data_IF_276746784230
#
_entry.id   IF_276746784230
#
_cell.length_a   1.000
_cell.length_b   1.000
_cell.length_c   1.000
_cell.angle_alpha   90.00
_cell.angle_beta   90.00
_cell.angle_gamma   90.00
#
_symmetry.space_group_name_H-M   'P 1'
#
loop_
_entity.id
_entity.type
_entity.pdbx_description
1 polymer ?
#
# COMPACT_ATOMS: atom_id res chain seq x y z
N UNK A 1 54.75 -2.22 -44.77
CA UNK A 1 54.31 -3.33 -45.34
C UNK A 1 53.42 -3.60 -46.12
N UNK A 2 53.19 -3.27 -47.80
CA UNK A 2 52.27 -3.14 -48.25
C UNK A 2 51.58 -4.63 -48.40
N UNK A 3 50.18 -4.10 -48.65
CA UNK A 3 48.89 -5.17 -49.72
C UNK A 3 47.88 -4.24 -50.00
N UNK A 4 48.16 -3.73 -51.22
CA UNK A 4 47.19 -3.50 -51.62
C UNK A 4 46.04 -4.20 -52.73
N UNK A 5 44.91 -3.86 -52.94
CA UNK A 5 44.43 -4.37 -53.93
C UNK A 5 42.23 -3.86 -53.49
N UNK A 6 41.78 -3.60 -54.19
CA UNK A 6 41.53 -2.97 -55.34
C UNK A 6 40.02 -2.41 -55.81
N UNK A 7 40.01 -1.06 -55.58
CA UNK A 7 38.03 -0.39 -56.31
C UNK A 7 37.04 -1.47 -56.51
N UNK A 8 36.06 -0.01 -56.70
CA UNK A 8 34.57 -0.53 -56.48
C UNK A 8 33.91 -0.61 -57.88
N UNK A 9 32.70 -0.74 -57.75
CA UNK A 9 31.32 -0.61 -58.78
C UNK A 9 30.76 0.51 -58.20
N UNK A 10 30.47 1.74 -59.23
CA UNK A 10 29.44 2.22 -59.04
C UNK A 10 28.33 2.31 -60.35
N UNK A 11 27.25 2.55 -60.18
CA UNK A 11 26.10 2.77 -61.25
C UNK A 11 24.43 2.84 -60.37
N UNK A 12 24.30 4.30 -60.36
CA UNK A 12 23.84 4.66 -61.82
C UNK A 12 22.19 5.12 -61.34
N UNK A 13 20.94 5.61 -61.16
CA UNK A 13 19.88 6.17 -61.26
C UNK A 13 19.98 6.08 -62.85
N UNK A 14 18.64 5.64 -63.29
CA UNK A 14 17.87 6.44 -65.04
C UNK A 14 16.25 5.82 -64.46
N UNK A 15 15.09 7.05 -64.69
CA UNK A 15 14.24 7.03 -65.11
C UNK A 15 13.76 6.19 -66.44
N UNK A 16 13.09 6.28 -67.19
CA UNK A 16 12.18 6.41 -68.39
C UNK A 16 10.86 5.48 -68.25
N UNK A 17 9.33 5.88 -68.06
CA UNK A 17 8.23 4.66 -68.71
C UNK A 17 8.59 4.90 -70.04
N UNK A 18 7.62 3.75 -70.61
CA UNK A 18 6.94 4.10 -71.77
C UNK A 18 5.73 3.53 -71.87
N UNK A 19 4.84 4.22 -72.69
CA UNK A 19 3.22 4.78 -72.72
C UNK A 19 2.80 3.32 -73.23
N UNK A 20 1.65 3.31 -72.64
CA UNK A 20 0.54 2.35 -73.25
C UNK A 20 0.59 2.19 -75.16
N UNK A 21 0.26 0.76 -75.30
CA UNK A 21 0.16 0.36 -76.37
C UNK A 21 0.07 -0.80 -76.97
N UNK A 22 -0.97 -1.93 -76.16
CA UNK A 22 -1.39 -3.04 -76.45
C UNK A 22 -2.70 -3.30 -77.25
N UNK A 23 -3.15 -3.52 -78.61
CA UNK A 23 -4.33 -3.92 -78.84
C UNK A 23 -5.70 -4.95 -78.12
N UNK A 24 -6.45 -4.19 -77.64
CA UNK A 24 -7.36 -5.33 -76.96
C UNK A 24 -8.44 -5.10 -77.81
N UNK A 25 -8.89 -6.80 -78.38
CA UNK A 25 -9.28 -6.97 -79.17
C UNK A 25 -10.72 -7.92 -78.12
N UNK A 26 -11.56 -7.02 -78.53
CA UNK A 26 -13.36 -7.35 -77.80
C UNK A 26 -14.13 -8.38 -78.05
N UNK A 27 -13.48 -9.32 -79.07
CA UNK A 27 -14.18 -10.21 -79.24
C UNK A 27 -13.61 -11.77 -79.23
N UNK A 28 -12.67 -12.02 -78.37
CA UNK A 28 -12.66 -13.13 -77.72
C UNK A 28 -12.39 -13.29 -76.09
N UNK A 29 -12.92 -12.30 -75.36
CA UNK A 29 -13.06 -12.90 -74.04
C UNK A 29 -14.33 -13.18 -73.36
N UNK A 30 -14.50 -14.36 -73.28
CA UNK A 30 -15.69 -15.29 -73.06
C UNK A 30 -15.85 -15.00 -71.68
N UNK A 31 -17.56 -14.69 -70.90
CA UNK A 31 -17.89 -14.48 -69.72
C UNK A 31 -17.01 -15.16 -68.52
N UNK A 32 -16.58 -16.42 -69.26
CA UNK A 32 -16.03 -17.43 -68.17
C UNK A 32 -14.59 -17.41 -67.30
N UNK A 33 -13.90 -16.16 -67.77
CA UNK A 33 -12.82 -15.86 -67.68
C UNK A 33 -11.90 -14.60 -67.02
N UNK A 34 -13.17 -14.41 -66.32
CA UNK A 34 -12.84 -13.26 -65.07
C UNK A 34 -13.16 -13.75 -63.72
N UNK A 35 -11.71 -13.77 -62.94
CA UNK A 35 -12.28 -14.57 -61.84
C UNK A 35 -13.21 -13.64 -60.72
N UNK A 36 -14.23 -14.60 -60.14
CA UNK A 36 -15.08 -14.26 -59.73
C UNK A 36 -14.35 -13.04 -58.58
N UNK A 37 -14.78 -11.72 -58.31
CA UNK A 37 -13.83 -11.06 -57.18
C UNK A 37 -14.19 -11.74 -55.63
N UNK A 38 -13.59 -12.14 -55.04
CA UNK A 38 -13.83 -12.36 -53.61
C UNK A 38 -14.80 -11.32 -53.10
N UNK A 39 -15.63 -11.23 -53.08
CA UNK A 39 -16.28 -10.06 -51.83
C UNK A 39 -16.18 -10.08 -50.77
N UNK A 40 -15.05 -9.90 -50.20
CA UNK A 40 -14.79 -10.14 -48.86
C UNK A 40 -16.02 -9.42 -48.02
N UNK A 41 -17.44 -10.56 -47.72
CA UNK A 41 -18.23 -9.83 -46.65
C UNK A 41 -17.75 -8.77 -45.83
N UNK A 42 -18.53 -7.63 -45.37
CA UNK A 42 -18.06 -6.36 -44.41
C UNK A 42 -17.99 -7.36 -43.48
N UNK A 43 -16.88 -7.56 -42.77
CA UNK A 43 -17.24 -8.20 -41.10
C UNK A 43 -17.71 -7.83 -40.45
N UNK A 44 -19.29 -8.87 -40.61
CA UNK A 44 -20.36 -8.45 -39.21
C UNK A 44 -20.22 -7.95 -38.38
N UNK A 45 -20.52 -6.80 -38.06
CA UNK A 45 -20.09 -6.34 -36.80
C UNK A 45 -20.20 -7.77 -35.45
N UNK A 46 -18.97 -7.96 -34.89
CA UNK A 46 -19.13 -8.74 -33.92
C UNK A 46 -20.31 -8.22 -33.16
N UNK A 47 -21.00 -9.24 -32.45
CA UNK A 47 -22.52 -9.00 -31.79
C UNK A 47 -21.79 -8.43 -30.15
N UNK A 48 -22.18 -7.25 -30.82
CA UNK A 48 -22.27 -6.42 -29.63
C UNK A 48 -23.24 -6.78 -28.66
N UNK A 49 -22.51 -7.97 -27.52
CA UNK A 49 -23.23 -8.78 -26.40
C UNK A 49 -23.60 -7.14 -25.84
N UNK A 50 -25.03 -6.71 -25.41
CA UNK A 50 -24.86 -5.90 -24.67
C UNK A 50 -24.25 -6.13 -23.29
N UNK A 51 -23.70 -5.33 -22.56
CA UNK A 51 -23.33 -5.43 -20.76
C UNK A 51 -24.28 -5.86 -20.45
N UNK A 52 -24.12 -7.27 -20.13
CA UNK A 52 -25.38 -7.95 -19.31
C UNK A 52 -25.20 -7.49 -18.12
N UNK A 53 -25.90 -7.06 -17.53
CA UNK A 53 -25.68 -6.90 -16.03
C UNK A 53 -25.59 -7.78 -15.13
N UNK A 54 -24.57 -7.80 -14.46
CA UNK A 54 -24.15 -9.31 -13.59
C UNK A 54 -24.84 -9.09 -12.61
N UNK A 55 -25.66 -9.66 -11.91
CA UNK A 55 -26.39 -9.75 -11.08
C UNK A 55 -25.57 -10.99 -9.83
N UNK A 56 -25.19 -10.56 -8.81
CA UNK A 56 -24.06 -11.18 -7.64
C UNK A 56 -24.77 -11.65 -6.56
N UNK A 57 -24.59 -13.19 -6.05
CA UNK A 57 -25.71 -13.19 -5.06
C UNK A 57 -24.92 -13.23 -3.05
N UNK A 58 -25.32 -12.89 -2.47
CA UNK A 58 -24.62 -12.26 -1.36
C UNK A 58 -24.96 -13.61 -0.33
N UNK A 59 -24.84 -14.35 0.02
CA UNK A 59 -25.13 -15.54 1.04
C UNK A 59 -24.21 -15.33 2.71
N UNK A 60 -24.70 -15.75 3.22
CA UNK A 60 -24.02 -15.54 4.94
C UNK A 60 -24.31 -16.87 5.36
N UNK A 61 -23.50 -16.83 6.55
CA UNK A 61 -23.57 -18.27 7.54
C UNK A 61 -24.22 -17.89 8.75
N UNK A 62 -25.09 -16.69 8.80
CA UNK A 62 -26.23 -16.56 9.77
C UNK A 62 -27.10 -17.79 9.36
N UNK A 63 -27.52 -18.87 10.56
CA UNK A 63 -28.79 -19.15 10.89
C UNK A 63 -29.54 -19.02 12.04
N UNK A 64 -30.78 -18.95 11.16
CA UNK A 64 -32.07 -18.70 12.26
C UNK A 64 -32.82 -19.92 12.59
N UNK A 65 -33.59 -19.96 13.90
CA UNK A 65 -34.06 -21.03 14.28
C UNK A 65 -35.53 -20.71 13.16
N UNK A 66 -35.74 -20.11 13.15
CA UNK A 66 -37.53 -19.36 12.63
C UNK A 66 -37.38 -17.74 11.40
N UNK A 67 -37.85 -18.23 10.02
CA UNK A 67 -38.15 -17.34 9.75
C UNK A 67 -38.81 -15.93 9.83
N UNK A 68 -39.55 -15.87 10.88
CA UNK A 68 -39.95 -14.50 11.75
C UNK A 68 -38.12 -13.40 11.61
N UNK A 69 -37.61 -14.53 12.18
CA UNK A 69 -35.83 -13.76 12.22
C UNK A 69 -35.26 -13.36 11.41
N UNK A 70 -35.34 -14.20 9.99
CA UNK A 70 -34.61 -13.81 9.36
C UNK A 70 -34.75 -12.57 8.47
N UNK A 71 -35.85 -12.25 8.64
CA UNK A 71 -36.73 -10.52 7.62
C UNK A 71 -35.74 -9.77 8.09
N UNK A 72 -35.94 -9.51 9.38
CA UNK A 72 -35.28 -8.17 10.15
C UNK A 72 -33.69 -8.26 10.15
N UNK A 73 -33.10 -9.49 9.72
CA UNK A 73 -31.67 -9.55 9.56
C UNK A 73 -31.24 -9.57 8.44
N UNK A 74 -31.88 -10.03 7.50
CA UNK A 74 -31.93 -9.81 5.84
C UNK A 74 -31.94 -8.23 5.17
N UNK A 75 -32.98 -7.48 5.85
CA UNK A 75 -32.93 -5.84 6.13
C UNK A 75 -32.06 -5.08 6.62
N UNK A 76 -31.49 -5.72 7.61
CA UNK A 76 -30.71 -4.90 8.51
C UNK A 76 -28.96 -5.04 7.24
N UNK A 77 -28.80 -6.06 6.56
CA UNK A 77 -27.84 -6.38 5.44
C UNK A 77 -28.16 -5.81 4.35
N UNK A 78 -29.25 -5.40 3.81
CA UNK A 78 -29.88 -4.93 2.46
C UNK A 78 -28.83 -3.74 2.74
N UNK A 79 -29.41 -2.96 4.29
CA UNK A 79 -29.33 -1.56 4.19
C UNK A 79 -27.74 -1.52 4.97
N UNK A 80 -27.26 -2.19 5.16
CA UNK A 80 -25.39 -2.02 5.60
C UNK A 80 -24.85 -1.89 3.77
N UNK A 81 -25.69 -3.21 2.78
CA UNK A 81 -25.26 -2.79 1.51
C UNK A 81 -25.17 -1.50 0.65
N UNK A 82 -26.07 -1.35 0.80
CA UNK A 82 -26.77 0.54 0.60
C UNK A 82 -26.26 1.66 1.03
N UNK A 83 -25.59 1.22 2.22
CA UNK A 83 -24.76 1.79 3.22
C UNK A 83 -23.00 2.40 2.65
N UNK A 84 -22.83 1.17 2.11
CA UNK A 84 -21.57 0.58 1.36
C UNK A 84 -21.89 0.87 -0.48
N UNK A 85 -22.88 1.75 -0.27
CA UNK A 85 -23.39 2.54 -2.28
C UNK A 85 -23.71 0.88 -3.15
N UNK A 86 -24.09 0.04 -2.60
CA UNK A 86 -23.96 -0.95 -3.40
C UNK A 86 -25.41 -1.36 -3.55
N UNK A 87 -25.92 -1.15 -5.47
CA UNK A 87 -27.13 -1.38 -5.84
C UNK A 87 -27.92 -3.01 -5.03
N UNK A 88 -29.00 -3.34 -4.39
CA UNK A 88 -29.55 -4.56 -3.60
C UNK A 88 -31.01 -4.72 -4.76
N UNK A 89 -31.01 -5.87 -5.51
CA UNK A 89 -32.11 -6.21 -5.66
C UNK A 89 -33.13 -6.60 -4.98
N UNK A 90 -33.26 -7.28 -3.97
CA UNK A 90 -33.92 -7.55 -2.85
C UNK A 90 -33.40 -8.96 -2.43
N UNK A 91 -33.69 -9.69 -1.55
CA UNK A 91 -33.43 -10.70 -0.67
C UNK A 91 -34.27 -11.76 -0.75
N UNK A 92 -33.75 -12.85 -0.53
CA UNK A 92 -35.07 -14.29 -0.35
C UNK A 92 -34.43 -15.48 1.14
N UNK A 93 -35.40 -15.58 1.90
CA UNK A 93 -35.45 -16.88 2.60
C UNK A 93 -34.92 -18.15 2.16
N UNK A 94 -33.50 -18.89 2.69
CA UNK A 94 -33.18 -19.91 1.99
C UNK A 94 -33.62 -20.85 3.80
N UNK A 95 -34.14 -21.99 3.37
CA UNK A 95 -33.91 -22.99 4.14
C UNK A 95 -32.45 -23.59 4.41
N UNK A 96 -32.33 -24.08 5.61
CA UNK A 96 -30.62 -24.57 5.51
C UNK A 96 -31.06 -25.70 6.82
N UNK A 97 -31.42 -26.83 6.27
CA UNK A 97 -31.87 -27.97 7.02
C UNK A 97 -32.91 -27.61 7.76
N UNK A 98 -32.62 -27.60 9.68
CA UNK A 98 -33.71 -27.40 10.39
C UNK A 98 -33.86 -26.17 10.52
N UNK A 99 -32.55 -25.16 10.36
CA UNK A 99 -33.26 -23.71 10.21
C UNK A 99 -33.09 -22.44 9.15
N UNK A 100 -33.14 -21.73 9.17
CA UNK A 100 -33.01 -20.54 8.11
C UNK A 100 -31.81 -19.83 7.62
N UNK A 101 -31.71 -19.32 6.62
CA UNK A 101 -30.95 -17.98 6.05
C UNK A 101 -31.09 -17.41 5.57
N UNK A 102 -30.35 -16.48 4.01
CA UNK A 102 -30.98 -15.60 3.07
C UNK A 102 -29.63 -15.10 2.38
N UNK A 103 -30.43 -14.82 1.34
CA UNK A 103 -29.54 -14.40 -0.06
C UNK A 103 -29.84 -13.06 -0.47
N UNK A 104 -28.93 -12.25 -0.52
CA UNK A 104 -29.21 -10.56 -1.40
C UNK A 104 -28.69 -10.76 -2.79
N UNK A 105 -29.43 -10.48 -3.76
CA UNK A 105 -29.01 -10.19 -5.33
C UNK A 105 -28.63 -8.62 -5.25
N UNK A 106 -27.50 -8.37 -5.85
CA UNK A 106 -27.11 -7.09 -6.22
C UNK A 106 -25.89 -6.58 -7.05
N UNK A 107 -25.81 -5.32 -7.57
CA UNK A 107 -24.92 -5.47 -8.43
C UNK A 107 -23.29 -5.17 -8.40
N UNK A 108 -22.42 -6.13 -8.63
CA UNK A 108 -21.09 -5.98 -8.08
C UNK A 108 -20.43 -4.75 -8.19
N UNK A 109 -20.95 -3.96 -8.97
CA UNK A 109 -20.20 -2.87 -9.52
C UNK A 109 -20.49 -1.29 -8.64
N UNK A 110 -20.10 -0.43 -8.44
CA UNK A 110 -20.29 1.10 -8.51
C UNK A 110 -19.99 1.94 -8.92
N UNK A 111 -20.76 3.03 -9.10
CA UNK A 111 -20.19 4.65 -9.86
C UNK A 111 -19.71 5.14 -9.22
N UNK A 112 -18.48 5.59 -10.28
CA UNK A 112 -17.21 6.23 -9.78
C UNK A 112 -17.54 7.42 -9.26
N UNK A 113 -18.67 8.16 -9.64
CA UNK A 113 -19.04 9.80 -9.62
C UNK A 113 -19.85 9.52 -8.05
N UNK A 114 -20.52 8.93 -7.60
CA UNK A 114 -20.85 8.72 -6.22
C UNK A 114 -20.47 8.96 -5.37
N UNK A 115 -20.98 9.65 -4.24
CA UNK A 115 -20.14 9.59 -2.56
C UNK A 115 -19.89 8.88 -2.40
N UNK A 116 -19.12 7.78 -2.70
CA UNK A 116 -18.60 6.49 -1.77
C UNK A 116 -17.47 6.69 -0.94
N UNK A 117 -17.69 5.32 -0.18
CA UNK A 117 -16.96 4.83 0.99
C UNK A 117 -15.34 5.22 0.09
N UNK A 118 -14.25 5.37 0.71
CA UNK A 118 -12.86 5.60 0.43
C UNK A 118 -12.31 3.85 -0.18
N UNK A 119 -11.51 3.73 -0.84
CA UNK A 119 -10.91 2.63 -0.78
C UNK A 119 -9.85 2.06 0.39
N UNK A 120 -10.26 1.05 0.63
CA UNK A 120 -9.18 0.62 1.84
C UNK A 120 -8.82 -0.96 1.86
N UNK A 121 -7.45 -0.77 2.17
CA UNK A 121 -6.44 -2.10 2.69
C UNK A 121 -6.34 -2.17 4.15
N UNK A 122 -6.91 -3.55 4.92
CA UNK A 122 -5.79 -3.48 6.33
C UNK A 122 -4.76 -4.02 6.22
N UNK A 123 -3.61 -3.54 6.99
CA UNK A 123 -2.47 -3.53 6.58
C UNK A 123 -1.87 -4.01 8.10
N UNK A 124 -1.08 -4.89 8.59
CA UNK A 124 -0.52 -5.37 10.03
C UNK A 124 0.90 -4.60 9.69
N UNK A 125 1.29 -3.78 11.21
CA UNK A 125 2.62 -3.14 11.39
C UNK A 125 3.01 -4.79 12.41
N UNK A 126 4.27 -4.70 12.23
CA UNK A 126 4.95 -5.79 13.41
C UNK A 126 5.96 -4.99 13.22
N UNK A 127 6.51 -4.30 15.01
CA UNK A 127 7.35 -3.67 15.45
C UNK A 127 9.13 -4.55 14.87
N UNK A 128 9.07 -5.39 14.85
CA UNK A 128 10.58 -5.76 14.32
C UNK A 128 11.47 -6.29 15.94
N UNK A 129 11.09 -5.70 16.72
CA UNK A 129 12.00 -5.86 18.33
C UNK A 129 11.34 -6.63 19.17
N UNK A 130 12.14 -7.08 20.25
CA UNK A 130 11.61 -8.28 20.94
C UNK A 130 11.97 -7.15 22.00
N UNK A 131 11.17 -7.70 23.14
CA UNK A 131 11.19 -7.09 24.53
C UNK A 131 10.77 -8.59 25.45
N UNK A 132 12.34 -8.35 26.78
CA UNK A 132 11.96 -9.56 27.73
C UNK A 132 10.64 -9.74 28.26
N UNK A 133 10.04 -8.16 28.56
CA UNK A 133 8.94 -8.07 29.85
C UNK A 133 7.68 -7.77 28.93
N UNK A 134 6.58 -8.50 29.38
CA UNK A 134 5.51 -8.20 28.07
C UNK A 134 4.94 -7.41 28.51
N UNK A 135 5.13 -6.37 29.65
CA UNK A 135 4.50 -4.80 30.15
C UNK A 135 5.20 -3.67 28.96
N UNK A 136 6.89 -3.96 28.88
CA UNK A 136 7.30 -3.04 28.30
C UNK A 136 7.07 -3.10 26.59
N UNK A 137 6.79 -4.73 26.18
CA UNK A 137 6.01 -4.33 24.78
C UNK A 137 4.61 -3.79 24.83
N UNK A 138 3.84 -3.94 25.77
CA UNK A 138 2.27 -3.69 25.58
C UNK A 138 2.50 -1.80 25.88
N UNK A 139 3.43 -1.21 26.71
CA UNK A 139 3.61 -0.24 26.63
C UNK A 139 3.96 0.49 25.47
N UNK A 140 4.46 0.17 24.91
CA UNK A 140 5.17 0.48 23.28
C UNK A 140 4.29 0.39 22.25
N UNK A 141 3.70 -0.88 22.76
CA UNK A 141 2.73 -1.04 21.69
C UNK A 141 1.18 -0.19 21.41
N UNK A 142 0.93 0.26 22.51
CA UNK A 142 0.17 1.40 23.11
C UNK A 142 0.58 2.92 22.86
N UNK A 143 1.66 2.88 22.59
CA UNK A 143 2.39 4.43 22.19
C UNK A 143 2.76 4.05 20.77
N UNK A 144 2.83 3.14 20.15
CA UNK A 144 2.69 2.73 18.78
C UNK A 144 1.32 3.05 17.97
N UNK A 145 0.47 2.40 18.53
CA UNK A 145 -1.16 2.60 17.90
C UNK A 145 -1.09 3.94 18.29
N UNK A 146 -1.22 4.81 19.35
CA UNK A 146 -1.53 5.70 19.35
C UNK A 146 -0.62 6.72 18.10
N UNK A 147 0.78 7.02 17.64
CA UNK A 147 1.39 7.10 16.78
C UNK A 147 0.86 7.31 15.73
N UNK A 148 0.16 5.76 15.06
CA UNK A 148 -1.00 5.86 13.93
C UNK A 148 -2.22 5.97 13.69
N UNK A 149 -2.58 6.58 15.30
CA UNK A 149 -3.79 7.74 15.02
C UNK A 149 -3.38 8.71 15.24
N UNK A 150 -2.26 9.21 15.32
CA UNK A 150 -1.56 10.86 15.15
C UNK A 150 -1.98 11.13 14.00
N UNK A 151 -0.69 10.22 13.39
CA UNK A 151 -0.72 10.00 11.60
C UNK A 151 -1.72 9.86 10.88
N UNK A 152 -3.13 9.96 11.24
CA UNK A 152 -4.30 9.90 10.65
C UNK A 152 -4.35 8.30 9.75
N UNK A 153 -3.85 7.92 10.71
CA UNK A 153 -3.96 6.19 10.56
C UNK A 153 -5.37 5.56 11.43
N UNK A 154 -6.41 5.10 11.14
CA UNK A 154 -7.43 4.20 11.76
C UNK A 154 -6.99 2.73 12.66
N UNK A 155 -6.87 3.10 13.52
CA UNK A 155 -5.78 1.63 14.38
C UNK A 155 -7.49 0.54 14.61
N UNK A 156 -7.32 -0.57 14.22
CA UNK A 156 -8.36 -1.49 14.50
C UNK A 156 -7.84 -2.04 15.45
N UNK A 157 -6.75 -2.87 15.54
CA UNK A 157 -6.59 -3.21 17.13
C UNK A 157 -4.99 -3.20 17.21
N UNK A 158 -4.27 -3.89 18.05
CA UNK A 158 -3.15 -4.27 18.69
C UNK A 158 -2.86 -5.58 19.67
N UNK A 159 -2.03 -6.07 18.69
CA UNK A 159 -1.60 -7.51 20.64
C UNK A 159 -0.21 -7.82 20.33
N UNK A 160 -0.25 -9.08 21.32
CA UNK A 160 1.13 -9.29 21.86
C UNK A 160 1.25 -10.58 20.97
N UNK A 161 2.78 -10.96 20.15
CA UNK A 161 2.72 -12.10 19.92
C UNK A 161 4.33 -12.47 20.49
N UNK A 162 4.48 -13.83 20.19
CA UNK A 162 5.31 -14.29 21.00
C UNK A 162 6.83 -14.62 19.30
N UNK A 163 8.11 -13.63 20.19
CA UNK A 163 9.38 -13.86 19.41
C UNK A 163 10.40 -14.37 19.74
N UNK A 164 10.77 -15.66 19.51
CA UNK A 164 11.72 -16.39 19.93
C UNK A 164 12.04 -16.25 21.14
N UNK A 165 10.83 -16.50 22.04
CA UNK A 165 11.00 -16.97 23.64
C UNK A 165 10.48 -15.38 24.29
N UNK A 166 10.75 -14.46 23.63
CA UNK A 166 10.78 -13.20 23.93
C UNK A 166 9.28 -12.62 23.76
N UNK A 167 8.88 -11.03 23.91
CA UNK A 167 7.45 -10.57 23.24
C UNK A 167 7.86 -9.74 22.49
N UNK A 168 7.12 -9.26 21.21
CA UNK A 168 6.56 -8.47 19.97
C UNK A 168 5.01 -8.17 20.20
N UNK A 169 5.30 -7.02 19.20
CA UNK A 169 4.03 -6.28 19.26
C UNK A 169 3.80 -6.20 17.79
N UNK A 170 2.29 -6.21 17.17
CA UNK A 170 1.30 -6.11 16.07
C UNK A 170 0.63 -5.06 16.18
N UNK A 171 0.52 -4.01 15.02
CA UNK A 171 -1.09 -3.16 15.00
C UNK A 171 -1.43 -3.35 13.63
N UNK A 172 -2.99 -3.64 13.75
CA UNK A 172 -3.63 -3.67 12.60
C UNK A 172 -4.30 -2.17 12.49
N UNK A 173 -4.28 -1.79 11.17
CA UNK A 173 -4.51 -0.94 10.60
C UNK A 173 -5.20 -0.72 9.17
N UNK A 174 -6.25 0.96 8.75
CA UNK A 174 -6.51 1.01 8.05
C UNK A 174 -5.72 1.78 7.46
N UNK A 175 -5.29 1.27 5.67
CA UNK A 175 -4.76 2.46 5.15
C UNK A 175 -5.52 2.26 3.90
N UNK A 176 -5.71 3.59 3.09
CA UNK A 176 -6.03 4.26 1.73
C UNK A 176 -5.67 3.49 0.63
N UNK A 177 -6.51 2.85 -0.22
CA UNK A 177 -5.97 2.57 -1.11
C UNK A 177 -6.60 3.69 -2.44
N UNK A 178 -5.16 3.88 -3.17
CA UNK A 178 -5.49 4.64 -4.74
C UNK A 178 -5.52 4.28 -5.49
N UNK A 179 -7.40 4.34 -5.87
CA UNK A 179 -7.56 3.95 -7.33
C UNK A 179 -7.61 4.91 -8.08
N UNK A 180 -7.40 4.11 -9.55
CA UNK A 180 -7.30 5.08 -10.83
C UNK A 180 -8.80 5.62 -11.05
N UNK A 181 -9.01 6.77 -11.32
CA UNK A 181 -10.58 6.94 -11.82
C UNK A 181 -10.91 6.33 -13.13
N UNK A 182 -12.43 5.72 -12.61
CA UNK A 182 -13.24 5.06 -13.50
C UNK A 182 -14.58 5.15 -13.56
N UNK A 183 -15.15 4.92 -14.83
CA UNK A 183 -16.62 4.72 -14.36
C UNK A 183 -17.49 4.15 -13.30
N UNK A 184 -17.01 2.65 -13.66
CA UNK A 184 -17.16 1.82 -12.06
C UNK A 184 -15.98 1.47 -11.26
N UNK A 185 -16.45 0.83 -10.40
CA UNK A 185 -15.46 0.31 -9.47
C UNK A 185 -15.80 -1.13 -9.23
N UNK A 186 -15.44 -2.33 -8.83
CA UNK A 186 -15.75 -3.49 -8.68
C UNK A 186 -16.13 -3.71 -6.83
N UNK A 187 -16.74 -4.43 -6.88
CA UNK A 187 -16.75 -4.68 -5.22
C UNK A 187 -16.50 -6.13 -4.85
N UNK A 188 -15.93 -6.07 -3.68
CA UNK A 188 -15.20 -6.94 -2.79
C UNK A 188 -15.45 -7.04 -1.39
N UNK A 189 -15.47 -8.47 -0.75
CA UNK A 189 -15.69 -8.36 0.60
C UNK A 189 -14.97 -8.86 0.70
N UNK A 190 -14.26 -8.24 1.99
CA UNK A 190 -13.19 -9.05 2.82
C UNK A 190 -13.48 -8.97 4.56
N UNK A 191 -12.58 -10.23 5.22
CA UNK A 191 -13.01 -9.86 6.39
C UNK A 191 -11.67 -10.09 7.21
N UNK A 192 -11.87 -9.24 8.42
CA UNK A 192 -10.93 -8.83 8.86
C UNK A 192 -11.04 -9.71 10.80
N UNK A 193 -10.12 -10.18 11.35
CA UNK A 193 -10.23 -10.92 12.33
C UNK A 193 -9.64 -10.68 13.24
N UNK A 194 -10.00 -9.51 14.49
CA UNK A 194 -9.07 -9.44 15.39
C UNK A 194 -9.46 -9.44 17.07
N UNK A 195 -8.97 -9.02 17.77
CA UNK A 195 -9.09 -9.34 19.28
C UNK A 195 -8.91 -10.42 19.55
N UNK A 196 -8.47 -10.86 21.30
CA UNK A 196 -8.46 -12.08 22.30
C UNK A 196 -8.98 -11.94 23.39
N UNK A 197 -10.19 -12.92 23.80
CA UNK A 197 -11.14 -12.86 24.36
C UNK A 197 -11.32 -14.54 25.37
N UNK A 198 -11.21 -14.24 26.32
CA UNK A 198 -11.15 -16.10 26.92
C UNK A 198 -12.59 -16.70 26.53
N UNK A 199 -13.86 -15.85 26.68
CA UNK A 199 -14.94 -16.12 26.61
C UNK A 199 -15.74 -15.91 25.15
N UNK A 200 -16.63 -16.76 23.99
CA UNK A 200 -17.60 -16.01 23.57
C UNK A 200 -18.46 -14.85 23.67
N UNK A 201 -18.82 -15.22 24.96
CA UNK A 201 -19.56 -14.02 25.47
C UNK A 201 -18.86 -13.00 25.30
N UNK A 202 -17.50 -12.85 25.66
CA UNK A 202 -16.78 -11.32 25.76
C UNK A 202 -16.99 -10.95 24.42
N UNK A 203 -16.13 -11.89 23.41
CA UNK A 203 -16.15 -11.60 21.80
C UNK A 203 -17.48 -11.03 21.36
N UNK A 204 -18.67 -11.34 21.51
CA UNK A 204 -19.96 -11.24 21.60
C UNK A 204 -20.19 -9.52 21.74
N UNK A 205 -20.35 -9.74 22.62
CA UNK A 205 -20.07 -8.41 23.74
C UNK A 205 -19.28 -7.15 22.80
N UNK A 206 -17.90 -7.04 22.15
CA UNK A 206 -17.39 -6.40 21.80
C UNK A 206 -17.94 -5.90 20.27
N UNK A 207 -18.26 -7.02 19.53
CA UNK A 207 -18.73 -6.87 17.85
C UNK A 207 -19.29 -5.55 17.79
N UNK A 208 -19.83 -5.12 18.79
CA UNK A 208 -20.54 -3.78 17.66
C UNK A 208 -19.44 -2.33 18.48
N UNK A 209 -18.37 -2.34 19.39
CA UNK A 209 -17.30 -1.84 19.00
C UNK A 209 -16.29 -1.89 18.08
N UNK A 210 -16.26 -3.09 17.61
CA UNK A 210 -15.59 -3.35 16.39
C UNK A 210 -16.45 -2.81 15.01
N UNK A 211 -17.47 -3.02 15.16
CA UNK A 211 -18.55 -2.37 13.91
C UNK A 211 -18.19 -0.61 14.34
N UNK A 212 -18.27 -0.14 14.97
CA UNK A 212 -18.09 1.49 15.41
C UNK A 212 -16.64 2.04 14.83
N UNK A 213 -15.33 1.39 14.92
CA UNK A 213 -14.43 1.35 14.86
C UNK A 213 -14.13 1.57 13.21
N UNK A 214 -14.72 0.14 12.08
CA UNK A 214 -14.68 0.33 10.89
C UNK A 214 -15.18 1.49 10.35
N UNK A 215 -16.34 1.70 10.84
CA UNK A 215 -17.60 2.99 10.46
C UNK A 215 -17.45 4.13 11.16
N UNK A 216 -16.20 4.40 11.79
CA UNK A 216 -15.68 5.78 12.28
C UNK A 216 -14.31 6.02 10.71
N UNK A 217 -13.69 4.92 10.55
CA UNK A 217 -12.76 4.79 9.76
C UNK A 217 -13.52 4.83 8.42
N UNK A 218 -14.49 5.04 8.07
CA UNK A 218 -15.24 5.22 6.61
C UNK A 218 -15.24 3.82 5.88
N UNK A 219 -15.34 2.74 6.87
CA UNK A 219 -15.26 2.02 6.26
C UNK A 219 -16.94 0.49 6.59
N UNK A 220 -17.41 0.53 4.81
CA UNK A 220 -18.81 0.28 5.27
C UNK A 220 -19.02 -1.77 5.90
N UNK A 221 -18.95 -1.72 7.54
CA UNK A 221 -18.56 -2.85 8.13
C UNK A 221 -20.28 -3.44 7.58
N UNK A 222 -20.37 -5.04 7.03
CA UNK A 222 -22.07 -5.86 7.05
C UNK A 222 -22.22 -6.25 8.39
N UNK A 223 -21.65 -6.85 8.86
CA UNK A 223 -21.55 -7.67 9.90
C UNK A 223 -20.11 -7.97 11.47
N UNK A 224 -20.51 -8.34 12.37
CA UNK A 224 -19.42 -9.15 13.01
C UNK A 224 -19.78 -9.74 13.74
N UNK A 225 -19.27 -11.09 13.92
CA UNK A 225 -18.89 -12.30 14.93
C UNK A 225 -18.52 -12.73 15.69
N UNK A 226 -18.52 -13.14 16.69
CA UNK A 226 -17.32 -14.24 17.25
C UNK A 226 -17.02 -15.13 16.40
N UNK A 227 -15.62 -15.54 16.34
CA UNK A 227 -15.06 -16.46 16.05
C UNK A 227 -14.15 -17.51 16.86
N UNK A 228 -13.75 -18.80 17.12
CA UNK A 228 -12.99 -19.34 18.01
C UNK A 228 -11.92 -19.30 16.78
N UNK A 229 -10.83 -19.17 17.65
CA UNK A 229 -9.53 -18.99 17.23
C UNK A 229 -9.03 -20.53 17.54
N UNK A 230 -7.38 -20.27 16.37
CA UNK A 230 -6.75 -21.49 17.22
C UNK A 230 -6.50 -21.84 18.37
N UNK A 231 -5.94 -20.90 18.82
CA UNK A 231 -5.17 -21.14 20.19
C UNK A 231 -6.56 -21.53 21.36
N UNK A 232 -7.41 -21.38 21.23
CA UNK A 232 -8.70 -22.14 22.47
C UNK A 232 -9.71 -21.02 22.84
N UNK A 233 -8.93 -19.66 22.57
CA UNK A 233 -9.50 -18.25 22.61
C UNK A 233 -10.44 -18.09 21.35
N UNK A 234 -11.25 -16.67 21.76
CA UNK A 234 -12.30 -15.96 20.98
C UNK A 234 -11.49 -14.59 19.82
N UNK A 235 -12.02 -14.43 19.15
CA UNK A 235 -11.76 -12.93 18.24
C UNK A 235 -12.73 -12.67 17.56
N UNK A 236 -13.18 -10.95 17.29
CA UNK A 236 -14.24 -10.66 16.53
C UNK A 236 -13.81 -10.70 14.93
N UNK A 237 -14.65 -11.26 14.05
CA UNK A 237 -14.73 -11.38 12.48
C UNK A 237 -15.64 -10.33 12.34
N UNK A 238 -15.29 -9.38 11.57
CA UNK A 238 -15.97 -8.23 10.73
C UNK A 238 -15.90 -7.99 9.75
N UNK A 239 -16.88 -8.44 9.01
CA UNK A 239 -17.35 -8.43 7.30
C UNK A 239 -17.18 -7.05 6.98
N UNK A 240 -16.62 -6.78 5.52
CA UNK A 240 -16.06 -5.27 5.25
C UNK A 240 -16.07 -5.13 3.55
N UNK A 241 -17.44 -4.58 3.27
CA UNK A 241 -16.76 -3.99 2.00
C UNK A 241 -16.04 -3.22 1.24
N UNK A 242 -15.14 -3.37 0.34
CA UNK A 242 -14.42 -2.43 -0.04
C UNK A 242 -14.52 -2.13 -1.90
N UNK A 243 -14.44 -1.26 -2.01
CA UNK A 243 -14.42 -0.99 -3.58
C UNK A 243 -12.90 -1.04 -4.21
N UNK A 244 -12.83 -1.91 -5.65
CA UNK A 244 -11.30 -2.26 -6.17
C UNK A 244 -11.26 -1.92 -7.20
N UNK A 245 -10.35 -1.31 -7.57
CA UNK A 245 -9.98 -1.71 -9.19
C UNK A 245 -9.07 -2.40 -9.73
N UNK A 246 -9.49 -2.26 -11.20
CA UNK A 246 -8.86 -3.03 -11.86
C UNK A 246 -7.69 -3.69 -11.57
N UNK A 247 -6.95 -2.97 -11.11
CA UNK A 247 -5.29 -2.38 -10.61
C UNK A 247 -5.26 -3.04 -9.39
N UNK A 248 -4.05 -3.74 -9.18
CA UNK A 248 -3.55 -4.42 -8.13
C UNK A 248 -3.70 -3.13 -6.62
N UNK A 249 -3.00 -3.83 -5.54
CA UNK A 249 -3.27 -2.60 -4.76
C UNK A 249 -2.23 -1.66 -4.68
N UNK A 250 -2.38 -0.38 -4.11
CA UNK A 250 -1.90 0.70 -4.26
C UNK A 250 -1.91 1.65 -2.98
N UNK A 251 -1.57 0.98 -1.70
CA UNK A 251 -1.71 1.54 -0.16
C UNK A 251 -1.12 3.21 -0.79
N UNK A 252 -1.70 3.96 -0.09
CA UNK A 252 -1.48 5.50 0.06
C UNK A 252 -0.46 6.19 1.27
N UNK A 253 -0.05 5.26 1.71
CA UNK A 253 1.07 5.51 2.39
C UNK A 253 1.78 3.48 2.43
N UNK A 254 3.04 3.95 3.13
CA UNK A 254 3.80 2.54 3.48
C UNK A 254 4.82 2.90 4.69
N UNK A 255 5.08 2.27 5.69
CA UNK A 255 5.77 1.90 6.48
C UNK A 255 6.96 1.59 6.48
N UNK A 256 8.18 3.05 6.81
CA UNK A 256 9.45 2.60 6.70
C UNK A 256 10.23 3.04 7.53
N UNK A 257 11.83 2.13 6.81
CA UNK A 257 12.48 2.21 8.33
C UNK A 257 13.81 2.90 7.84
N UNK A 258 13.96 3.90 8.94
CA UNK A 258 15.57 4.24 9.24
C UNK A 258 16.49 3.26 10.12
N UNK A 259 17.68 3.01 9.47
CA UNK A 259 18.56 2.72 10.39
C UNK A 259 19.63 3.70 10.85
N UNK A 260 19.21 3.56 12.34
CA UNK A 260 20.62 4.74 12.46
C UNK A 260 21.88 4.17 12.81
N UNK A 261 22.91 5.29 12.39
CA UNK A 261 24.38 4.94 12.07
C UNK A 261 25.16 5.20 13.56
N UNK A 262 24.64 5.72 14.52
CA UNK A 262 24.99 5.43 15.83
C UNK A 262 25.04 4.38 16.85
N UNK A 263 25.78 3.67 17.23
CA UNK A 263 26.78 2.57 18.02
C UNK A 263 26.55 3.06 19.59
N UNK A 264 26.04 2.09 20.11
CA UNK A 264 25.84 2.44 22.00
C UNK A 264 26.18 1.12 22.11
N UNK A 265 27.25 1.02 23.57
CA UNK A 265 27.52 -0.25 24.20
C UNK A 265 26.43 -0.95 25.11
N UNK A 266 25.12 0.12 25.37
CA UNK A 266 23.84 -0.46 25.54
C UNK A 266 22.91 -0.06 25.16
N UNK A 267 21.78 -1.04 25.20
CA UNK A 267 20.66 -1.53 24.71
C UNK A 267 19.40 -0.25 25.17
N UNK A 268 19.74 0.23 26.62
CA UNK A 268 19.19 1.55 27.09
C UNK A 268 19.31 2.55 26.64
N UNK A 269 20.42 2.27 26.00
CA UNK A 269 20.79 4.03 25.67
C UNK A 269 20.86 4.25 24.38
N UNK A 270 20.70 2.73 23.10
CA UNK A 270 19.93 3.12 22.21
C UNK A 270 18.44 3.11 21.72
N UNK A 271 18.06 2.93 22.72
CA UNK A 271 16.39 2.90 23.07
C UNK A 271 16.24 4.78 23.26
N UNK A 272 16.68 5.13 24.38
CA UNK A 272 16.99 6.66 24.80
C UNK A 272 17.44 7.27 23.39
N UNK A 273 18.56 7.28 22.91
CA UNK A 273 18.43 7.53 21.64
C UNK A 273 17.39 7.80 20.29
N UNK A 274 17.25 6.44 19.97
CA UNK A 274 15.62 6.28 19.49
C UNK A 274 14.32 7.39 19.39
N UNK A 275 13.90 6.88 21.14
CA UNK A 275 12.97 7.87 21.25
C UNK A 275 12.96 9.36 20.95
N UNK A 276 14.73 9.82 21.71
CA UNK A 276 14.84 11.38 21.39
C UNK A 276 14.68 11.77 20.05
N UNK A 277 15.01 10.63 18.88
CA UNK A 277 15.29 10.95 17.20
C UNK A 277 13.47 10.98 16.70
N UNK A 278 12.30 10.50 17.50
CA UNK A 278 10.97 10.77 17.08
C UNK A 278 10.46 12.33 16.48
N UNK A 279 11.00 13.11 17.24
CA UNK A 279 10.68 14.63 17.39
C UNK A 279 11.29 15.03 16.09
N UNK A 280 12.64 14.47 15.85
CA UNK A 280 12.99 15.06 14.63
C UNK A 280 12.42 14.82 13.38
N UNK A 281 11.75 13.32 13.40
CA UNK A 281 11.00 12.87 12.34
C UNK A 281 9.95 13.51 11.98
N UNK A 282 9.01 13.60 13.24
CA UNK A 282 7.88 14.74 13.25
C UNK A 282 7.94 16.02 12.80
N UNK A 283 9.07 17.02 12.99
CA UNK A 283 9.82 17.75 12.50
C UNK A 283 9.62 18.34 10.69
N UNK A 284 10.59 17.13 10.60
CA UNK A 284 10.83 17.28 8.85
C UNK A 284 9.58 16.25 8.07
N UNK A 285 8.36 16.46 8.69
CA UNK A 285 7.53 16.07 8.12
C UNK A 285 6.81 14.66 7.90
N UNK A 286 7.83 13.62 8.72
CA UNK A 286 7.23 12.35 8.66
C UNK A 286 6.73 11.70 9.84
N UNK A 287 5.81 11.39 9.88
CA UNK A 287 5.08 11.03 11.53
C UNK A 287 6.13 9.58 11.84
N UNK A 288 6.52 9.72 11.99
CA UNK A 288 7.00 8.33 13.11
C UNK A 288 6.59 7.97 14.33
N UNK A 289 6.17 6.49 13.93
CA UNK A 289 5.24 5.23 14.89
C UNK A 289 6.06 4.41 15.67
N UNK A 290 7.35 4.06 15.56
CA UNK A 290 8.33 3.69 16.69
C UNK A 290 9.77 3.56 17.03
N UNK A 291 10.14 3.76 18.10
CA UNK A 291 11.53 3.27 18.13
C UNK A 291 11.97 1.50 18.37
N UNK A 292 12.94 1.42 17.66
CA UNK A 292 13.34 0.31 17.36
C UNK A 292 14.92 0.11 18.08
N UNK A 293 15.11 -1.01 19.22
CA UNK A 293 16.40 -1.12 19.30
C UNK A 293 17.54 -2.24 18.43
N UNK A 294 18.09 -2.26 17.61
CA UNK A 294 18.49 -3.32 16.75
C UNK A 294 19.99 -3.61 17.59
N UNK A 295 20.43 -4.98 17.77
CA UNK A 295 22.21 -5.72 18.16
C UNK A 295 22.66 -5.49 17.13
N UNK A 296 24.04 -5.12 16.90
CA UNK A 296 24.98 -4.35 15.78
C UNK A 296 26.34 -5.07 16.27
N UNK A 297 26.60 -6.77 15.96
CA UNK A 297 28.07 -6.43 16.64
C UNK A 297 27.54 -6.96 17.96
N UNK A 298 28.31 -6.31 18.86
CA UNK A 298 29.03 -6.33 20.04
C UNK A 298 28.02 -5.45 20.77
N UNK A 299 27.48 -4.24 19.83
CA UNK A 299 26.96 -3.08 20.78
C UNK A 299 25.50 -3.15 19.86
N UNK A 300 24.64 -2.03 20.16
CA UNK A 300 23.45 -1.48 20.08
C UNK A 300 23.51 -0.31 19.46
N UNK A 301 22.25 -0.38 17.89
CA UNK A 301 22.13 0.89 17.71
C UNK A 301 20.75 1.03 17.66
N UNK A 302 19.76 1.89 17.05
CA UNK A 302 18.26 1.78 16.47
C UNK A 302 17.92 2.15 15.17
N UNK A 303 17.04 2.05 15.33
CA UNK A 303 15.82 2.24 13.81
C UNK A 303 14.40 2.89 14.58
N UNK A 304 14.28 3.85 13.57
CA UNK A 304 12.83 4.66 13.52
C UNK A 304 11.97 4.37 12.23
N UNK A 305 11.02 3.60 13.01
CA UNK A 305 9.98 3.21 11.96
C UNK A 305 8.79 4.45 11.61
N UNK A 306 8.66 4.95 10.43
CA UNK A 306 7.82 6.32 10.31
C UNK A 306 6.82 5.89 8.82
N UNK A 307 5.79 6.67 8.77
CA UNK A 307 5.07 6.78 7.65
C UNK A 307 5.54 7.47 6.47
N UNK A 308 5.57 7.33 5.34
CA UNK A 308 5.62 7.85 3.68
C UNK A 308 4.24 7.62 2.98
N UNK A 309 4.24 8.84 2.09
CA UNK A 309 2.91 8.76 1.63
C UNK A 309 3.56 8.31 0.29
N UNK A 310 2.55 6.95 -0.71
CA UNK A 310 3.40 7.08 -1.89
C UNK A 310 2.71 7.82 -3.02
N UNK A 311 3.63 7.81 -4.15
CA UNK A 311 3.38 8.75 -5.15
C UNK A 311 3.26 7.16 -6.38
N UNK A 312 2.29 7.37 -6.83
CA UNK A 312 2.19 6.95 -8.33
C UNK A 312 2.43 6.84 -9.29
N UNK A 313 3.61 6.87 -10.35
CA UNK A 313 3.89 7.00 -11.45
C UNK A 313 3.65 6.11 -12.74
N UNK A 314 4.11 6.83 -14.06
CA UNK A 314 3.60 5.25 -14.98
C UNK A 314 5.13 4.42 -14.98
N UNK A 315 5.99 4.95 -14.41
CA UNK A 315 7.27 4.06 -14.24
C UNK A 315 7.83 3.08 -12.41
N UNK A 316 6.11 2.83 -12.01
CA UNK A 316 6.09 2.36 -10.23
C UNK A 316 6.25 3.49 -8.92
N UNK A 317 5.69 2.71 -8.16
CA UNK A 317 6.05 3.53 -6.82
C UNK A 317 7.09 3.90 -6.16
N UNK A 318 6.97 5.45 -5.79
CA UNK A 318 8.10 6.09 -5.68
C UNK A 318 7.58 6.92 -4.13
N UNK A 319 8.15 6.86 -2.96
CA UNK A 319 7.44 7.24 -1.68
C UNK A 319 7.97 9.10 -1.69
N UNK A 320 6.74 9.72 -1.38
CA UNK A 320 6.92 11.43 -1.41
C UNK A 320 7.99 12.01 -0.45
N UNK A 321 8.65 11.16 0.36
CA UNK A 321 10.09 11.45 0.96
C UNK A 321 10.95 10.67 1.40
N UNK A 322 12.49 10.27 1.04
CA UNK A 322 13.30 9.54 1.49
C UNK A 322 14.08 10.37 2.39
N UNK A 323 14.88 8.92 3.50
CA UNK A 323 15.97 9.83 4.11
C UNK A 323 17.61 9.52 3.11
N UNK A 324 18.13 10.63 2.80
CA UNK A 324 19.50 10.82 2.22
C UNK A 324 20.56 10.97 3.03
N UNK A 325 21.75 10.61 2.51
CA UNK A 325 22.72 10.26 3.51
C UNK A 325 23.86 12.12 2.70
N UNK A 326 24.60 12.97 3.85
CA UNK A 326 25.72 13.77 3.54
C UNK A 326 26.73 13.21 4.36
N UNK A 327 27.50 12.60 2.95
CA UNK A 327 28.79 12.11 3.73
C UNK A 327 30.10 13.80 3.90
N UNK A 328 30.77 13.51 5.04
CA UNK A 328 31.33 14.77 4.62
C UNK A 328 33.00 14.66 4.35
N UNK A 329 33.61 15.33 3.17
CA UNK A 329 34.95 15.10 2.87
C UNK A 329 36.18 15.28 3.35
N UNK A 330 35.44 15.82 4.73
CA UNK A 330 36.93 16.46 5.25
C UNK A 330 36.97 15.44 6.60
N UNK A 331 38.33 15.69 6.91
CA UNK A 331 39.43 14.55 8.35
C UNK A 331 39.51 15.63 8.83
N UNK A 332 38.89 15.19 10.21
CA UNK A 332 39.23 16.14 11.68
C UNK A 332 40.42 15.20 12.20
N UNK A 333 41.46 15.75 13.18
CA UNK A 333 42.24 14.99 14.09
C UNK A 333 41.40 14.64 15.40
N UNK A 334 40.51 15.10 15.57
CA UNK A 334 39.74 15.27 17.21
C UNK A 334 38.68 14.81 16.66
N UNK A 335 38.42 14.27 17.63
CA UNK A 335 36.17 13.55 17.38
C UNK A 335 35.65 14.82 17.87
N UNK A 336 36.34 15.78 18.59
CA UNK A 336 35.57 17.01 19.14
C UNK A 336 35.24 17.75 17.89
N UNK A 337 36.27 18.03 17.34
CA UNK A 337 36.14 19.16 15.87
C UNK A 337 34.82 18.34 14.85
N UNK A 338 35.50 17.30 14.61
CA UNK A 338 34.52 16.41 13.74
C UNK A 338 32.92 16.59 14.38
N UNK A 339 32.42 16.85 15.27
CA UNK A 339 31.55 16.72 16.05
C UNK A 339 30.80 18.08 15.82
N UNK A 340 31.64 19.40 16.50
CA UNK A 340 31.36 21.23 15.95
C UNK A 340 31.22 20.69 14.76
N UNK A 341 31.81 20.36 13.81
CA UNK A 341 31.86 20.84 12.17
C UNK A 341 30.39 19.64 12.16
N UNK A 342 29.91 19.03 12.51
CA UNK A 342 28.67 17.73 12.15
C UNK A 342 27.79 19.03 12.59
N UNK A 343 27.67 19.39 14.39
CA UNK A 343 26.49 20.23 14.84
C UNK A 343 26.31 21.46 13.87
N UNK A 344 26.97 22.21 13.48
CA UNK A 344 27.07 23.18 12.56
C UNK A 344 26.53 23.14 10.91
N UNK A 345 26.68 22.09 10.70
CA UNK A 345 26.37 21.57 9.13
C UNK A 345 24.81 20.76 9.14
N UNK A 346 24.47 20.26 10.51
CA UNK A 346 23.01 19.98 10.80
C UNK A 346 22.48 21.00 10.96
N UNK A 347 22.59 22.06 11.47
CA UNK A 347 21.99 23.28 11.60
C UNK A 347 21.78 24.07 10.53
N UNK A 348 22.96 23.91 9.75
CA UNK A 348 22.66 24.95 8.36
C UNK A 348 21.66 23.68 7.41
N UNK A 349 21.94 22.65 7.31
CA UNK A 349 20.71 21.46 6.72
C UNK A 349 19.21 22.12 7.31
N UNK A 350 18.96 22.27 8.24
CA UNK A 350 17.74 22.11 9.22
C UNK A 350 17.04 23.84 8.36
N UNK A 351 18.21 24.74 8.74
CA UNK A 351 18.07 25.97 8.58
C UNK A 351 17.88 26.39 6.61
N UNK A 352 18.02 25.61 5.76
CA UNK A 352 18.02 25.69 4.66
C UNK A 352 16.53 24.36 4.23
N UNK A 353 15.75 24.49 5.35
CA UNK A 353 14.79 23.53 5.49
C UNK A 353 14.88 21.80 4.85
N UNK A 354 16.15 20.98 4.79
CA UNK A 354 16.38 19.97 4.82
C UNK A 354 16.24 19.75 6.40
N UNK A 355 15.59 18.84 6.60
CA UNK A 355 14.94 18.33 8.46
C UNK A 355 15.99 16.93 8.40
N UNK A 356 17.16 17.26 9.38
CA UNK A 356 18.30 16.61 10.04
C UNK A 356 17.56 16.01 11.06
N UNK A 357 17.29 14.36 10.48
CA UNK A 357 17.00 12.83 11.19
C UNK A 357 18.11 12.23 11.94
N UNK A 358 19.27 12.06 11.86
CA UNK A 358 20.03 11.22 12.26
C UNK A 358 21.44 11.81 12.23
N UNK A 359 22.76 11.83 12.35
CA UNK A 359 23.76 12.04 12.65
C UNK A 359 25.28 11.65 13.34
N UNK A 360 26.17 11.14 12.16
CA UNK A 360 27.15 10.36 13.36
C UNK A 360 28.58 10.83 12.95
N UNK A 361 29.58 10.81 14.01
CA UNK A 361 30.83 10.45 13.51
C UNK A 361 31.60 9.19 13.63
N UNK A 362 32.04 9.26 12.48
CA UNK A 362 32.95 7.71 12.52
C UNK A 362 34.59 8.51 11.96
N UNK A 363 35.53 7.06 12.17
CA UNK A 363 36.52 7.52 11.95
C UNK A 363 37.54 6.70 13.13
N UNK A 364 38.61 7.24 13.63
CA UNK A 364 40.08 6.70 14.44
C UNK A 364 40.84 7.91 14.47
N UNK A 365 41.72 7.89 15.19
CA UNK A 365 42.39 8.99 16.34
C UNK A 365 43.63 9.66 14.79
N UNK A 366 43.07 11.06 14.87
CA UNK A 366 44.30 11.55 13.00
C UNK A 366 43.12 11.28 12.05
N UNK A 367 42.05 10.76 12.09
CA UNK A 367 41.23 10.58 10.90
C UNK A 367 39.24 10.45 11.54
N UNK A 368 39.02 11.59 11.50
CA UNK A 368 37.21 11.74 12.21
C UNK A 368 36.94 12.00 11.08
N UNK A 369 35.72 11.40 10.39
CA UNK A 369 34.65 12.29 9.41
C UNK A 369 33.30 12.15 10.19
N UNK A 370 32.31 12.65 9.26
CA UNK A 370 30.89 12.43 9.90
C UNK A 370 30.13 12.71 8.62
N UNK A 371 28.80 12.01 9.16
CA UNK A 371 27.57 11.88 8.27
C UNK A 371 26.45 13.04 8.73
N UNK A 372 25.71 12.89 7.60
CA UNK A 372 24.20 13.61 8.24
C UNK A 372 23.15 13.24 7.04
N UNK A 373 22.06 12.69 8.29
CA UNK A 373 20.83 11.77 7.59
C UNK A 373 19.91 12.83 7.53
N UNK A 374 19.52 13.12 6.32
CA UNK A 374 18.01 14.33 6.22
C UNK A 374 16.98 13.90 5.02
N UNK A 375 15.86 14.36 5.39
CA UNK A 375 14.95 14.39 4.62
C UNK A 375 14.67 15.20 3.14
N UNK A 376 14.50 14.25 2.00
CA UNK A 376 14.21 14.88 0.92
C UNK A 376 13.09 14.58 0.22
N UNK A 377 11.93 15.21 -0.36
CA UNK A 377 10.94 15.50 -0.30
C UNK A 377 10.87 15.35 -2.50
N UNK A 378 10.00 14.36 -2.83
CA UNK A 378 9.92 14.32 -4.18
C UNK A 378 9.29 15.17 -4.52
N UNK A 379 10.06 15.64 -6.03
CA UNK A 379 9.75 17.24 -6.43
C UNK A 379 10.39 18.36 -6.20
N UNK A 380 11.24 18.49 -4.95
CA UNK A 380 12.11 19.30 -4.52
C UNK A 380 13.49 18.93 -5.58
N UNK A 381 13.97 19.73 -6.53
CA UNK A 381 15.04 19.59 -7.21
C UNK A 381 15.90 19.57 -6.12
N UNK A 382 17.01 18.43 -7.13
CA UNK A 382 18.06 17.84 -6.51
C UNK A 382 19.41 18.89 -6.88
N UNK A 383 19.56 20.21 -7.03
CA UNK A 383 19.92 20.96 -7.75
C UNK A 383 20.68 21.71 -6.22
N UNK A 384 21.77 20.91 -5.78
CA UNK A 384 22.74 21.28 -4.40
C UNK A 384 24.21 21.06 -5.46
N UNK A 385 24.04 21.76 -6.82
CA UNK A 385 25.41 22.23 -7.55
C UNK A 385 26.37 22.60 -6.29
N UNK A 386 27.85 22.35 -6.10
CA UNK A 386 28.98 22.60 -5.75
C UNK A 386 28.84 24.14 -4.65
N UNK A 387 28.95 24.10 -3.65
CA UNK A 387 29.52 25.29 -2.96
C UNK A 387 30.81 25.46 -3.78
N UNK A 388 30.25 27.55 -3.86
CA UNK A 388 31.89 27.31 -5.02
C UNK A 388 33.30 27.68 -3.87
N UNK A 389 34.05 27.08 -4.73
CA UNK A 389 35.74 26.57 -3.96
C UNK A 389 36.07 28.11 -3.00
#
# INVERSE_FOLDING_TARGET
MFNVLLFPVLSVLAFSGPAFSQPFDLDSSGLADVPALKVVEPARPAPVTPPGVIIAAYSTDEEFTFESEVKPAMDARIGALKAAGLTTLGGRVVPLGNDYSFIIDYLPTVKGAAALPPAVQVETYRNGAAYWLEKDAADEMKACAASFRAAKLPVLGSYLYAAGGDNAFAVDYLVKNVLRPAQEYDVKFENYTGGKFTFESEAVKAVPAWLAQLKAAGVPAIRGKAVQRQDGDYAVSVEYVVKTGKTGLRPQASVVRYDSRENFTFDSEALKAARAALPSFARAGLPPLSAVVRPEGRDYSFSVDFLVMNIYQQGGVIPAAAVETYQAPETFTFDTEAKKAMDEKAAAFNAAGLGVVGSAVTGSLGSFTYAIDYVTKAGQPADHGHLPR
#
